data_IF_070864899951
#
_entry.id   IF_070864899951
#
_cell.length_a   1.000
_cell.length_b   1.000
_cell.length_c   1.000
_cell.angle_alpha   90.00
_cell.angle_beta   90.00
_cell.angle_gamma   90.00
#
_symmetry.space_group_name_H-M   'P 1'
#
loop_
_entity.id
_entity.type
_entity.pdbx_description
1 polymer ?
#
# COMPACT_ATOMS: atom_id res chain seq x y z
N UNK A 1 -44.96 9.36 23.98
CA UNK A 1 -43.96 8.54 25.06
C UNK A 1 -42.33 8.53 24.15
N UNK A 2 -41.80 9.21 24.52
CA UNK A 2 -40.37 8.59 23.53
C UNK A 2 -39.78 7.06 23.38
N UNK A 3 -40.05 6.49 22.59
CA UNK A 3 -39.43 4.98 22.45
C UNK A 3 -38.30 5.16 22.61
N UNK A 4 -38.18 4.38 24.40
CA UNK A 4 -36.78 4.43 24.85
C UNK A 4 -35.91 3.21 25.17
N UNK A 5 -35.24 3.46 24.12
CA UNK A 5 -34.15 2.21 24.28
C UNK A 5 -34.43 1.41 25.45
N UNK A 6 -35.21 0.55 25.70
CA UNK A 6 -35.09 -0.66 26.62
C UNK A 6 -33.70 -1.81 26.46
N UNK A 7 -33.04 -1.65 25.60
CA UNK A 7 -31.25 -2.27 25.76
C UNK A 7 -30.42 -1.08 25.64
N UNK A 8 -30.50 0.10 26.35
CA UNK A 8 -29.57 1.02 26.61
C UNK A 8 -29.01 0.75 27.91
N UNK A 9 -29.11 -0.11 28.71
CA UNK A 9 -28.12 -0.56 29.78
C UNK A 9 -27.10 -1.17 29.71
N UNK A 10 -26.04 -0.51 30.68
CA UNK A 10 -24.57 -0.74 30.57
C UNK A 10 -24.17 -2.42 30.20
N UNK A 11 -24.04 -3.22 28.86
CA UNK A 11 -23.42 -4.15 28.30
C UNK A 11 -22.12 -4.69 29.26
N UNK A 12 -22.75 -5.81 30.20
CA UNK A 12 -21.56 -7.22 30.19
C UNK A 12 -20.74 -7.18 29.79
N UNK A 13 -20.54 -7.12 28.86
CA UNK A 13 -18.64 -7.75 28.55
C UNK A 13 -18.61 -6.74 27.11
N UNK A 14 -17.92 -5.68 26.59
CA UNK A 14 -17.56 -5.16 25.28
C UNK A 14 -16.13 -5.61 24.96
N UNK A 15 -15.62 -6.40 25.91
CA UNK A 15 -13.75 -6.52 25.22
C UNK A 15 -13.74 -6.94 23.88
N UNK A 16 -14.49 -7.81 23.91
CA UNK A 16 -14.42 -8.74 22.06
C UNK A 16 -14.75 -7.87 21.25
N UNK A 17 -15.81 -6.63 20.79
CA UNK A 17 -16.25 -5.75 20.45
C UNK A 17 -14.65 -4.88 20.63
N UNK A 18 -14.23 -4.45 21.19
CA UNK A 18 -13.36 -3.45 21.28
C UNK A 18 -11.72 -3.61 21.01
N UNK A 19 -11.94 -4.93 20.80
CA UNK A 19 -10.86 -5.92 20.38
C UNK A 19 -10.87 -6.12 18.74
N UNK A 20 -12.14 -5.78 18.37
CA UNK A 20 -12.13 -6.03 17.16
C UNK A 20 -12.13 -5.07 16.60
N UNK A 21 -13.09 -3.66 17.02
CA UNK A 21 -12.80 -2.60 16.49
C UNK A 21 -11.38 -2.37 16.06
N UNK A 22 -9.90 -2.02 16.77
CA UNK A 22 -9.03 -2.26 17.21
C UNK A 22 -8.70 -2.59 16.29
N UNK A 23 -8.50 -3.50 15.90
CA UNK A 23 -7.60 -4.69 14.71
C UNK A 23 -8.51 -4.08 13.21
N UNK A 24 -9.84 -3.71 13.19
CA UNK A 24 -10.46 -2.53 11.93
C UNK A 24 -9.27 -1.61 12.12
N UNK A 25 -9.43 -0.68 12.97
CA UNK A 25 -8.48 0.48 12.55
C UNK A 25 -7.36 0.26 12.42
N UNK A 26 -6.22 -0.82 12.72
CA UNK A 26 -4.95 -0.94 13.00
C UNK A 26 -4.91 -0.91 11.25
N UNK A 27 -5.65 -2.07 10.35
CA UNK A 27 -5.51 -2.49 9.24
C UNK A 27 -6.10 -1.01 8.07
N UNK A 28 -7.12 -0.23 8.59
CA UNK A 28 -7.53 1.00 8.08
C UNK A 28 -6.51 1.57 8.04
N UNK A 29 -5.13 1.84 9.19
CA UNK A 29 -4.20 3.20 9.63
C UNK A 29 -2.94 2.45 8.16
N UNK A 30 -2.63 0.76 8.36
CA UNK A 30 -1.66 0.70 7.56
C UNK A 30 -1.76 0.64 5.85
N UNK A 31 -3.56 0.61 5.37
CA UNK A 31 -3.81 1.11 4.39
C UNK A 31 -3.36 1.88 3.85
N UNK A 32 -4.10 3.08 4.74
CA UNK A 32 -3.59 4.96 4.35
C UNK A 32 -1.93 4.85 4.03
N UNK A 33 -1.43 4.62 5.57
CA UNK A 33 0.27 4.62 5.73
C UNK A 33 0.80 3.90 4.02
N UNK A 34 0.41 2.39 3.95
CA UNK A 34 1.15 1.93 2.21
C UNK A 34 0.92 2.84 1.25
N UNK A 35 -0.23 3.84 0.75
CA UNK A 35 -0.44 4.28 -0.39
C UNK A 35 0.42 5.96 -0.11
N UNK A 36 0.79 6.25 1.56
CA UNK A 36 1.90 7.00 1.35
C UNK A 36 3.12 6.80 0.79
N UNK A 37 3.54 5.47 1.57
CA UNK A 37 4.75 5.11 0.78
C UNK A 37 5.11 4.76 -0.54
N UNK A 38 3.56 3.81 -0.94
CA UNK A 38 3.47 4.14 -2.88
C UNK A 38 3.22 5.64 -3.53
N UNK A 39 3.39 6.55 -2.50
CA UNK A 39 3.45 8.15 -3.25
C UNK A 39 4.89 8.76 -3.48
N UNK A 40 5.49 7.99 -2.53
CA UNK A 40 7.01 8.51 -2.47
C UNK A 40 7.77 7.63 -3.19
N UNK A 41 6.91 6.08 -3.96
CA UNK A 41 7.87 5.22 -4.81
C UNK A 41 8.72 4.29 -3.72
N UNK A 42 8.42 4.44 -2.55
CA UNK A 42 9.39 3.47 -1.37
C UNK A 42 8.79 2.14 -1.70
N UNK A 43 9.82 1.39 -1.81
CA UNK A 43 9.64 -0.01 -1.69
C UNK A 43 8.95 -0.63 0.00
N UNK A 44 8.44 -1.48 0.05
CA UNK A 44 7.95 -1.86 1.69
C UNK A 44 7.73 -3.01 1.84
N UNK A 45 7.30 -3.78 2.81
CA UNK A 45 6.09 -5.29 3.10
C UNK A 45 5.63 -4.44 4.91
N UNK A 46 4.48 -4.33 4.75
CA UNK A 46 3.43 -4.55 5.94
C UNK A 46 3.02 -5.21 6.49
N UNK A 47 3.34 -5.61 8.02
CA UNK A 47 2.78 -6.40 8.76
C UNK A 47 2.08 -6.04 9.62
N UNK A 48 0.85 -6.45 9.69
CA UNK A 48 0.12 -6.65 10.83
C UNK A 48 -0.25 -7.21 11.84
N UNK A 49 -0.38 -6.65 12.98
CA UNK A 49 -0.75 -8.15 14.14
C UNK A 49 0.71 -8.87 14.06
N UNK A 50 1.93 -8.34 14.44
CA UNK A 50 3.89 -9.70 13.99
C UNK A 50 4.22 -8.38 15.14
N UNK A 51 5.04 -8.76 15.82
CA UNK A 51 5.63 -8.24 16.75
C UNK A 51 4.73 -6.90 17.36
N UNK A 52 4.44 -6.35 16.66
CA UNK A 52 3.83 -4.83 17.30
C UNK A 52 2.43 -5.11 16.54
N UNK A 53 1.52 -4.03 16.90
CA UNK A 53 0.24 -3.84 15.75
C UNK A 53 0.45 -3.67 14.39
N UNK A 54 1.69 -2.99 13.71
CA UNK A 54 2.29 -2.79 12.57
C UNK A 54 3.50 -2.86 12.40
N UNK A 55 4.08 -3.47 11.44
CA UNK A 55 5.43 -3.19 10.98
C UNK A 55 5.74 -2.66 9.78
N UNK A 56 6.47 -2.17 9.86
CA UNK A 56 7.06 -1.97 8.23
C UNK A 56 8.22 -1.95 7.83
N UNK A 57 8.97 -2.83 6.47
CA UNK A 57 10.00 -3.09 6.45
C UNK A 57 10.36 -2.42 4.89
N UNK A 58 11.54 -1.83 4.52
CA UNK A 58 11.77 -1.05 3.69
C UNK A 58 12.41 -2.03 2.36
N UNK A 59 12.17 -3.29 2.80
CA UNK A 59 12.75 -4.06 1.78
C UNK A 59 12.07 -5.65 1.68
N UNK A 60 12.08 -6.19 0.68
CA UNK A 60 11.38 -7.72 1.02
C UNK A 60 12.29 -8.46 0.36
N UNK A 61 13.64 -7.79 0.67
CA UNK A 61 14.60 -8.80 1.19
C UNK A 61 15.70 -8.12 1.91
N UNK A 62 16.12 -9.57 2.83
CA UNK A 62 16.95 -9.91 4.10
C UNK A 62 17.90 -9.09 3.51
N UNK A 63 18.69 -8.11 4.18
CA UNK A 63 20.17 -7.39 4.11
C UNK A 63 20.55 -6.83 5.14
N UNK A 64 21.65 -6.32 5.39
CA UNK A 64 22.13 -6.05 6.75
C UNK A 64 21.98 -4.56 7.31
N UNK A 65 21.67 -3.97 5.99
CA UNK A 65 20.72 -2.46 5.83
C UNK A 65 19.36 -2.52 5.71
N UNK A 66 18.54 -3.72 5.89
CA UNK A 66 17.18 -3.32 6.00
C UNK A 66 16.76 -2.55 7.50
N UNK A 67 15.93 -1.81 6.72
CA UNK A 67 15.07 -0.63 8.10
C UNK A 67 13.88 -1.08 8.66
N UNK A 68 13.47 -1.28 9.97
CA UNK A 68 11.83 -1.18 10.25
C UNK A 68 11.52 0.39 11.09
N UNK A 69 10.03 -0.18 10.58
CA UNK A 69 9.14 1.16 11.69
C UNK A 69 8.48 0.36 12.27
N UNK A 70 8.15 0.36 13.76
CA UNK A 70 7.44 -0.11 14.58
C UNK A 70 6.32 0.27 14.96
N UNK A 71 4.98 -0.14 14.73
CA UNK A 71 4.29 0.99 15.73
C UNK A 71 3.16 0.31 16.29
N UNK A 72 3.23 0.77 17.47
CA UNK A 72 1.98 0.72 18.43
C UNK A 72 0.96 1.68 18.51
N UNK A 73 -0.20 1.24 18.28
CA UNK A 73 -1.52 1.98 17.83
C UNK A 73 -2.52 1.66 19.02
N UNK A 74 -2.87 2.66 19.62
CA UNK A 74 -4.00 2.65 20.72
C UNK A 74 -4.88 3.90 20.19
N UNK A 75 -6.34 3.23 20.35
CA UNK A 75 -7.44 3.61 19.86
C UNK A 75 -8.07 4.47 21.03
N UNK A 76 -7.70 4.50 22.25
CA UNK A 76 -7.97 4.57 23.67
C UNK A 76 -8.33 6.47 23.70
N UNK A 77 -9.84 6.90 24.08
CA UNK A 77 -10.07 7.96 23.95
C UNK A 77 -9.42 9.04 24.72
N UNK A 78 -8.96 8.65 26.12
CA UNK A 78 -8.40 9.09 27.05
C UNK A 78 -7.16 9.91 26.28
N UNK A 79 -6.81 11.08 26.65
CA UNK A 79 -5.68 11.85 25.93
C UNK A 79 -3.91 11.09 26.83
N UNK A 80 -2.98 11.07 26.50
CA UNK A 80 -1.70 10.68 26.85
C UNK A 80 -1.02 11.68 27.37
N UNK A 81 -0.18 11.68 28.65
CA UNK A 81 0.60 12.30 29.33
C UNK A 81 1.75 11.18 29.88
N UNK A 82 3.00 11.96 29.88
CA UNK A 82 3.66 11.21 30.35
C UNK A 82 3.80 10.86 31.48
N UNK A 83 2.78 10.78 32.44
CA UNK A 83 2.21 10.25 33.72
C UNK A 83 1.84 8.76 33.22
N UNK A 84 0.79 9.19 31.94
CA UNK A 84 0.40 7.59 31.96
C UNK A 84 0.76 6.88 30.20
N UNK A 85 2.18 7.01 29.76
CA UNK A 85 2.78 6.99 29.05
C UNK A 85 4.08 6.10 29.86
N UNK A 86 4.38 6.20 31.32
CA UNK A 86 5.89 5.87 31.76
C UNK A 86 4.88 4.87 32.77
N UNK A 87 3.54 4.77 33.28
CA UNK A 87 3.06 4.25 34.33
C UNK A 87 3.04 2.71 34.01
N UNK A 88 3.60 2.08 34.97
CA UNK A 88 3.47 0.46 35.15
C UNK A 88 3.18 -0.16 36.68
N UNK A 89 3.02 -0.85 36.99
CA UNK A 89 2.45 -1.92 38.22
C UNK A 89 3.12 -2.66 38.36
N UNK A 90 3.16 -3.33 39.27
CA UNK A 90 4.16 -4.34 39.79
C UNK A 90 3.61 -5.81 38.90
N UNK A 91 5.04 -6.37 38.11
CA UNK A 91 4.61 -6.77 37.43
C UNK A 91 4.12 -6.93 36.31
N UNK A 92 3.59 -5.52 36.22
CA UNK A 92 3.39 -4.85 34.21
C UNK A 92 4.37 -4.31 33.92
N UNK A 93 4.61 -3.35 32.60
CA UNK A 93 5.22 -2.37 32.03
C UNK A 93 4.53 -1.53 31.30
N UNK A 94 5.12 -0.47 31.33
CA UNK A 94 4.26 1.08 30.81
C UNK A 94 4.22 1.26 29.44
N UNK A 95 3.46 2.20 28.76
CA UNK A 95 3.51 1.70 27.29
C UNK A 95 4.51 1.48 26.51
N UNK A 96 5.20 2.56 26.85
CA UNK A 96 6.84 3.56 26.19
C UNK A 96 7.78 1.48 26.77
N UNK A 97 7.64 1.37 27.86
CA UNK A 97 8.42 0.18 28.18
C UNK A 97 8.02 -0.99 27.63
N UNK A 98 6.92 -1.35 27.75
CA UNK A 98 7.07 -2.31 26.52
C UNK A 98 6.94 -2.43 24.84
N UNK A 99 6.93 -1.40 24.37
CA UNK A 99 7.55 -0.73 22.68
C UNK A 99 8.98 -0.95 22.80
N UNK A 100 9.89 -0.78 24.06
CA UNK A 100 11.23 -1.00 23.98
C UNK A 100 11.56 -2.57 24.45
N UNK A 101 10.54 -3.18 24.87
CA UNK A 101 11.39 -4.62 25.02
C UNK A 101 10.33 -5.38 24.13
N UNK A 102 9.53 -5.34 22.94
CA UNK A 102 9.67 -5.58 21.53
C UNK A 102 10.56 -5.90 20.90
N UNK A 103 11.44 -4.58 20.94
CA UNK A 103 12.62 -4.83 19.87
C UNK A 103 13.69 -5.13 20.97
N UNK A 104 14.07 -5.06 22.14
CA UNK A 104 14.85 -5.30 23.28
C UNK A 104 15.20 -6.47 23.14
N UNK A 105 16.65 -6.70 22.80
CA UNK A 105 17.68 -7.95 22.56
C UNK A 105 16.83 -9.04 21.40
N UNK A 106 16.47 -8.21 20.63
CA UNK A 106 16.12 -8.85 19.47
C UNK A 106 17.32 -9.05 18.04
N UNK A 107 17.05 -9.87 17.16
CA UNK A 107 18.25 -9.57 15.98
C UNK A 107 18.30 -8.50 15.00
N UNK A 108 16.92 -8.31 15.02
CA UNK A 108 16.60 -6.73 14.14
C UNK A 108 16.73 -5.53 14.88
N UNK A 109 16.96 -5.27 16.18
CA UNK A 109 17.63 -4.21 17.02
C UNK A 109 17.87 -3.20 16.15
N UNK A 110 19.35 -3.54 15.48
CA UNK A 110 20.06 -2.53 14.46
C UNK A 110 18.96 -1.57 13.60
N UNK A 111 18.27 -2.88 13.01
CA UNK A 111 17.63 -2.10 11.80
C UNK A 111 16.27 -1.53 12.43
N UNK A 112 16.20 -1.27 13.71
CA UNK A 112 14.65 -0.63 14.26
C UNK A 112 15.14 0.95 13.82
N UNK A 113 14.64 1.97 12.83
CA UNK A 113 14.69 3.27 12.41
C UNK A 113 13.34 4.42 13.43
N UNK A 114 12.31 3.50 13.85
CA UNK A 114 11.34 4.44 14.19
C UNK A 114 10.67 3.09 15.42
N UNK A 115 10.26 3.92 16.69
CA UNK A 115 9.66 2.96 17.35
C UNK A 115 8.51 3.90 17.53
N UNK A 116 7.33 3.72 17.43
CA UNK A 116 6.14 4.94 17.33
C UNK A 116 5.27 4.64 17.79
N UNK A 117 4.73 5.45 19.15
CA UNK A 117 3.45 5.18 19.64
C UNK A 117 2.32 6.17 18.77
N UNK A 118 1.46 5.41 18.00
CA UNK A 118 0.19 5.74 17.21
C UNK A 118 -0.84 6.14 17.79
N UNK A 119 -1.84 7.00 18.22
CA UNK A 119 -2.47 7.42 18.68
C UNK A 119 -3.89 7.83 18.25
N UNK A 120 -5.50 8.24 18.59
CA UNK A 120 -6.59 8.66 18.06
C UNK A 120 -6.48 9.75 18.78
N UNK A 121 -5.69 9.68 20.28
CA UNK A 121 -5.88 10.96 21.11
C UNK A 121 -5.07 11.77 21.48
N UNK A 122 -5.41 13.54 21.98
CA UNK A 122 -4.08 14.01 22.23
C UNK A 122 -2.97 13.67 23.35
N UNK A 123 -1.59 14.15 22.50
CA UNK A 123 -0.59 13.42 23.53
C UNK A 123 -0.14 14.87 24.43
N UNK A 124 -0.06 15.10 25.30
CA UNK A 124 -0.15 16.64 26.15
C UNK A 124 1.01 16.31 26.88
N UNK A 125 2.30 16.24 25.53
CA UNK A 125 3.58 16.88 26.28
C UNK A 125 3.60 18.73 26.82
N UNK A 126 4.63 19.15 26.71
CA UNK A 126 4.56 20.62 27.13
C UNK A 126 4.39 21.12 25.36
N UNK A 127 5.00 20.84 24.38
CA UNK A 127 4.33 20.94 23.12
C UNK A 127 2.96 19.90 22.67
N UNK A 128 2.00 20.17 22.68
CA UNK A 128 0.85 19.01 22.53
C UNK A 128 0.87 18.73 21.16
N UNK A 129 0.97 17.49 20.79
CA UNK A 129 0.65 16.47 19.44
C UNK A 129 -1.08 16.42 19.63
N UNK A 130 -1.62 17.57 18.81
CA UNK A 130 -3.04 17.50 18.78
C UNK A 130 -3.88 17.66 17.36
N UNK A 131 -2.81 17.94 16.21
CA UNK A 131 -3.61 17.94 14.96
C UNK A 131 -3.44 17.06 14.23
N UNK A 132 -4.34 15.99 13.24
CA UNK A 132 -4.43 14.81 13.20
C UNK A 132 -2.95 15.03 12.10
N UNK A 133 -2.37 13.46 12.08
CA UNK A 133 -1.08 13.17 11.50
C UNK A 133 -0.12 14.08 11.76
N UNK A 134 0.58 14.96 12.77
CA UNK A 134 1.05 15.37 13.67
C UNK A 134 1.95 13.96 14.43
N UNK A 135 3.31 14.42 14.61
CA UNK A 135 4.61 13.88 14.98
C UNK A 135 5.29 14.40 15.87
N UNK A 136 5.76 14.13 16.43
CA UNK A 136 7.21 14.52 17.20
C UNK A 136 8.16 13.19 17.61
N UNK A 137 9.36 13.46 17.35
CA UNK A 137 10.48 12.79 17.71
C UNK A 137 10.46 12.64 19.22
N UNK A 138 11.26 11.45 19.62
CA UNK A 138 11.58 11.87 21.51
C UNK A 138 12.89 13.18 21.85
N UNK A 139 13.73 13.09 21.04
CA UNK A 139 14.64 13.94 20.99
C UNK A 139 14.36 15.32 20.68
N UNK A 140 12.67 15.55 20.45
CA UNK A 140 12.59 17.12 20.15
C UNK A 140 11.40 17.78 21.32
N UNK A 141 11.23 16.20 21.98
CA UNK A 141 10.86 17.15 23.56
C UNK A 141 11.53 18.26 24.20
N UNK A 142 10.90 18.82 25.50
CA UNK A 142 11.90 19.37 26.18
C UNK A 142 12.69 18.77 27.06
N UNK A 143 13.74 19.66 27.17
CA UNK A 143 15.01 18.57 28.29
C UNK A 143 14.42 17.69 29.44
N UNK A 144 13.59 18.53 30.26
CA UNK A 144 13.14 18.48 31.43
C UNK A 144 12.05 16.99 31.20
N UNK A 145 10.98 16.49 29.99
CA UNK A 145 10.31 15.97 29.57
C UNK A 145 11.15 14.81 29.24
N UNK A 146 11.86 15.04 28.21
CA UNK A 146 13.04 13.95 28.13
C UNK A 146 13.60 13.49 29.14
N UNK A 147 14.07 14.22 30.29
CA UNK A 147 14.94 12.97 31.33
C UNK A 147 14.08 12.81 32.32
N UNK A 148 12.45 13.66 32.49
CA UNK A 148 11.53 13.07 33.32
C UNK A 148 10.96 11.28 32.81
N UNK A 149 11.40 10.90 31.38
CA UNK A 149 11.02 10.09 30.53
C UNK A 149 12.04 8.74 30.72
N UNK A 150 12.92 9.29 30.75
CA UNK A 150 14.44 8.27 30.84
C UNK A 150 14.57 7.87 32.43
N UNK A 151 14.54 8.66 33.41
CA UNK A 151 14.79 8.20 34.94
C UNK A 151 13.69 7.38 35.03
N UNK A 152 12.28 7.72 34.57
CA UNK A 152 11.16 6.43 34.44
C UNK A 152 11.19 5.04 34.16
N UNK A 153 12.10 5.33 32.81
CA UNK A 153 12.17 4.16 32.11
C UNK A 153 13.53 3.69 32.59
N UNK A 154 14.42 4.20 33.08
CA UNK A 154 15.35 3.52 33.47
C UNK A 154 15.58 2.72 35.21
N UNK A 155 14.13 3.08 35.79
CA UNK A 155 13.53 2.88 36.93
C UNK A 155 12.76 1.59 36.67
N UNK A 156 12.14 1.69 35.56
CA UNK A 156 11.35 0.18 35.31
C UNK A 156 11.96 -0.67 34.58
N UNK A 157 13.09 -0.14 33.80
CA UNK A 157 13.76 -1.36 32.91
C UNK A 157 15.16 -1.58 33.72
N UNK A 158 15.65 -0.88 34.33
CA UNK A 158 17.36 -0.81 34.64
C UNK A 158 17.82 -0.05 33.42
N UNK A 159 17.89 -0.73 32.70
CA UNK A 159 18.96 -0.31 31.61
C UNK A 159 18.03 0.11 30.24
N UNK A 160 18.17 1.34 29.62
CA UNK A 160 17.46 1.59 28.38
C UNK A 160 18.87 1.98 27.49
N UNK A 161 18.85 1.17 26.33
CA UNK A 161 19.87 2.14 25.70
C UNK A 161 19.14 3.30 24.90
N UNK A 162 20.63 4.19 25.08
CA UNK A 162 20.61 5.11 24.35
C UNK A 162 20.08 4.76 22.80
N UNK A 163 19.33 4.26 21.70
CA UNK A 163 19.37 4.13 20.44
C UNK A 163 17.93 4.32 20.72
N UNK A 164 17.02 4.10 21.69
CA UNK A 164 15.96 4.36 21.59
C UNK A 164 15.43 6.28 21.67
N UNK A 165 16.74 6.66 22.58
CA UNK A 165 16.32 8.31 22.12
C UNK A 165 15.87 8.73 20.66
N UNK A 166 16.66 8.15 20.04
CA UNK A 166 16.98 8.27 18.62
C UNK A 166 15.54 7.81 17.47
N UNK A 167 15.03 6.76 17.84
CA UNK A 167 14.17 5.97 17.04
C UNK A 167 12.67 5.97 17.77
N UNK A 168 12.47 6.75 19.04
CA UNK A 168 11.21 6.32 19.74
C UNK A 168 10.65 8.03 18.95
N UNK A 169 9.12 7.93 18.60
CA UNK A 169 8.09 9.01 17.76
C UNK A 169 7.02 8.58 18.92
N UNK A 170 6.21 10.06 18.46
CA UNK A 170 4.80 9.60 18.72
C UNK A 170 3.98 10.52 18.07
N UNK A 171 3.10 10.39 17.29
CA UNK A 171 1.94 10.69 16.84
C UNK A 171 0.68 10.25 16.76
N UNK A 172 0.05 11.54 16.21
CA UNK A 172 -1.29 11.13 16.33
C UNK A 172 -1.68 11.02 15.04
N UNK A 173 -2.55 10.07 15.38
CA UNK A 173 -3.33 9.36 13.73
C UNK A 173 -4.10 10.73 13.00
N UNK A 174 -3.75 10.23 11.56
CA UNK A 174 -4.74 11.37 10.84
C UNK A 174 -6.00 10.59 10.51
N UNK A 175 -6.46 9.29 11.19
CA UNK A 175 -7.75 8.97 10.46
C UNK A 175 -7.98 8.71 12.02
N UNK A 176 -9.90 9.37 11.70
CA UNK A 176 -10.91 9.17 12.55
C UNK A 176 -11.14 7.34 12.98
N UNK A 177 -11.20 7.23 14.64
CA UNK A 177 -11.62 6.15 14.30
C UNK A 177 -12.48 5.08 13.83
N UNK A 178 -14.08 6.32 14.42
CA UNK A 178 -15.16 5.82 14.24
C UNK A 178 -15.54 5.48 12.66
N UNK A 179 -14.76 6.29 11.81
CA UNK A 179 -14.75 6.64 9.87
C UNK A 179 -13.56 5.93 9.40
N UNK A 180 -13.08 5.32 10.05
CA UNK A 180 -11.65 4.50 9.76
C UNK A 180 -11.69 4.57 8.47
N UNK A 181 -12.65 3.38 8.23
CA UNK A 181 -13.10 2.68 7.32
C UNK A 181 -13.42 3.61 5.76
N UNK A 182 -14.31 4.19 6.22
CA UNK A 182 -14.51 5.62 5.18
C UNK A 182 -13.54 6.31 4.37
N UNK A 183 -13.11 6.75 5.55
CA UNK A 183 -11.40 7.44 5.80
C UNK A 183 -10.54 6.59 4.18
N UNK A 184 -9.99 5.57 4.92
CA UNK A 184 -9.21 4.67 4.09
C UNK A 184 -9.68 4.46 2.50
N UNK A 185 -10.91 4.50 2.35
CA UNK A 185 -11.72 4.31 1.29
C UNK A 185 -11.48 5.79 0.00
N UNK A 186 -11.64 6.99 0.67
CA UNK A 186 -10.87 8.20 0.74
C UNK A 186 -9.91 8.48 0.58
N UNK A 187 -9.13 7.93 0.94
CA UNK A 187 -7.37 8.27 0.90
C UNK A 187 -7.00 7.33 -0.06
N UNK A 188 -7.52 6.32 -0.35
CA UNK A 188 -7.52 5.11 -2.57
C UNK A 188 -7.92 5.87 -3.48
N UNK A 189 -9.23 6.90 -2.79
CA UNK A 189 -9.20 7.63 -3.98
C UNK A 189 -8.20 9.00 -4.05
N UNK A 190 -7.72 9.49 -3.45
CA UNK A 190 -6.93 10.44 -3.34
C UNK A 190 -6.00 10.43 -3.93
N UNK A 191 -5.23 8.96 -3.68
CA UNK A 191 -4.07 8.28 -4.17
C UNK A 191 -4.02 8.58 -5.74
N UNK A 192 -5.51 7.88 -6.35
CA UNK A 192 -5.96 7.23 -7.51
C UNK A 192 -5.48 8.79 -8.38
N UNK A 193 -6.30 9.60 -7.69
CA UNK A 193 -6.52 10.87 -8.56
C UNK A 193 -4.98 11.32 -8.44
N UNK A 194 -4.14 11.58 -7.39
CA UNK A 194 -3.15 11.96 -7.35
C UNK A 194 -1.83 11.56 -8.36
N UNK A 195 -1.90 9.92 -8.83
CA UNK A 195 -1.40 9.48 -9.70
C UNK A 195 -1.28 8.87 -11.16
N UNK A 196 -3.05 9.20 -11.17
CA UNK A 196 -3.45 8.37 -12.11
C UNK A 196 -4.47 9.88 -12.83
N UNK A 197 -5.15 10.67 -12.38
CA UNK A 197 -5.91 11.54 -12.37
C UNK A 197 -7.07 11.30 -12.34
N UNK A 198 -8.10 11.56 -12.57
CA UNK A 198 -9.44 11.20 -12.96
C UNK A 198 -10.37 9.89 -13.81
N UNK A 199 -9.95 8.96 -13.48
CA UNK A 199 -9.89 7.60 -13.46
C UNK A 199 -10.85 6.88 -13.10
N UNK A 200 -11.61 6.18 -13.80
CA UNK A 200 -12.49 4.84 -13.07
C UNK A 200 -11.94 4.08 -12.16
N UNK A 201 -12.30 3.58 -11.05
CA UNK A 201 -11.97 2.85 -10.03
C UNK A 201 -12.71 2.17 -9.24
N UNK A 202 -12.69 1.25 -8.92
CA UNK A 202 -13.70 0.09 -7.79
C UNK A 202 -13.07 0.64 -6.25
N UNK A 203 -12.73 1.34 -5.64
CA UNK A 203 -12.21 2.00 -4.50
C UNK A 203 -13.19 0.82 -3.75
N UNK A 204 -14.04 0.11 -3.51
CA UNK A 204 -14.65 -0.64 -2.47
C UNK A 204 -13.60 -2.14 -2.88
N UNK A 205 -13.81 -2.17 -3.93
CA UNK A 205 -13.08 -3.72 -4.16
C UNK A 205 -11.65 -3.32 -3.63
N UNK A 206 -11.14 -2.26 -3.98
CA UNK A 206 -9.37 -2.43 -3.98
C UNK A 206 -9.16 -2.29 -1.97
N UNK A 207 -10.24 -1.84 -1.48
CA UNK A 207 -10.25 -1.32 -0.08
C UNK A 207 -10.02 -2.97 0.68
N UNK A 208 -11.50 -3.72 -0.20
CA UNK A 208 -11.59 -5.03 0.49
C UNK A 208 -10.20 -5.83 0.03
N UNK A 209 -9.72 -6.04 -1.26
CA UNK A 209 -8.47 -6.60 -1.37
C UNK A 209 -7.50 -6.32 -0.46
N UNK A 210 -7.22 -5.02 -0.27
CA UNK A 210 -6.31 -5.03 0.91
C UNK A 210 -6.58 -5.00 2.40
N UNK A 211 -7.76 -4.91 2.59
CA UNK A 211 -8.14 -5.27 3.70
C UNK A 211 -8.39 -6.97 4.34
N UNK A 212 -8.67 -7.65 3.65
CA UNK A 212 -8.71 -9.18 3.39
C UNK A 212 -7.14 -9.88 3.39
N UNK A 213 -6.46 -9.09 2.43
CA UNK A 213 -4.83 -9.42 2.81
C UNK A 213 -4.53 -8.95 3.98
N UNK A 214 -4.64 -7.72 4.37
CA UNK A 214 -3.93 -7.59 5.84
C UNK A 214 -4.46 -8.77 6.93
N UNK A 215 -6.01 -9.01 6.68
CA UNK A 215 -6.33 -9.23 7.86
C UNK A 215 -6.41 -11.58 7.68
N UNK A 216 -6.24 -11.57 6.42
CA UNK A 216 -5.80 -13.10 6.18
C UNK A 216 -4.52 -13.57 6.77
N UNK A 217 -3.80 -12.89 6.83
CA UNK A 217 -2.38 -12.98 7.29
C UNK A 217 -2.20 -13.00 8.90
N UNK A 218 -3.26 -12.34 9.69
CA UNK A 218 -3.10 -12.88 11.19
C UNK A 218 -3.28 -14.12 11.63
N UNK A 219 -4.05 -14.90 11.08
CA UNK A 219 -4.78 -16.35 11.17
C UNK A 219 -3.23 -17.43 11.40
N UNK A 220 -1.87 -17.03 11.13
CA UNK A 220 -0.79 -18.00 10.53
C UNK A 220 -0.07 -17.73 12.41
N UNK A 221 -0.12 -18.67 13.20
CA UNK A 221 0.76 -18.35 14.73
C UNK A 221 1.95 -19.00 14.03
N UNK A 222 2.24 -19.08 13.04
CA UNK A 222 3.55 -20.25 12.93
C UNK A 222 5.06 -19.97 12.97
N UNK A 223 5.86 -19.25 13.56
CA UNK A 223 7.00 -18.67 13.61
C UNK A 223 7.62 -18.76 12.00
N UNK A 224 8.09 -17.74 11.30
CA UNK A 224 8.98 -18.09 9.68
C UNK A 224 10.22 -18.45 10.01
N UNK A 225 11.13 -19.91 9.71
CA UNK A 225 12.26 -19.59 9.84
C UNK A 225 13.31 -18.44 8.96
N UNK A 226 12.63 -18.75 7.63
CA UNK A 226 12.57 -17.90 6.51
C UNK A 226 12.13 -16.26 6.06
N UNK A 227 12.97 -15.27 5.71
CA UNK A 227 12.47 -14.41 5.48
C UNK A 227 11.81 -13.99 4.67
N UNK A 228 11.85 -14.59 3.43
CA UNK A 228 11.07 -14.50 1.91
C UNK A 228 9.67 -15.38 2.11
N UNK A 229 9.72 -16.64 3.24
CA UNK A 229 8.49 -17.20 3.29
C UNK A 229 7.64 -16.66 4.41
N UNK A 230 8.15 -15.22 5.59
CA UNK A 230 7.82 -14.33 6.41
C UNK A 230 7.02 -13.03 5.50
N UNK A 231 7.74 -12.80 4.70
CA UNK A 231 7.39 -11.56 3.24
C UNK A 231 5.79 -12.05 3.03
N UNK A 232 5.94 -13.59 2.23
CA UNK A 232 4.85 -14.34 1.30
C UNK A 232 3.83 -14.37 1.94
N UNK A 233 3.87 -14.92 2.97
CA UNK A 233 2.95 -15.52 3.88
C UNK A 233 2.07 -14.49 4.94
N UNK A 234 2.99 -13.63 5.53
CA UNK A 234 2.43 -12.39 6.38
C UNK A 234 2.54 -11.42 6.17
N UNK A 235 3.55 -10.58 5.34
CA UNK A 235 3.37 -9.25 4.63
C UNK A 235 2.51 -9.17 3.53
N UNK A 236 2.36 -7.56 3.43
CA UNK A 236 1.75 -7.26 2.35
C UNK A 236 2.93 -6.04 1.72
N UNK A 237 3.52 -6.79 0.69
CA UNK A 237 4.01 -5.80 -0.32
C UNK A 237 4.09 -4.91 -1.39
N UNK A 238 4.72 -3.96 -1.99
CA UNK A 238 4.82 -2.87 -2.33
C UNK A 238 4.17 -3.34 -3.97
N UNK A 239 4.66 -4.43 -4.23
CA UNK A 239 4.05 -4.91 -5.80
C UNK A 239 3.23 -5.54 -5.70
N UNK A 240 2.44 -6.36 -4.54
CA UNK A 240 1.48 -7.36 -4.84
C UNK A 240 0.47 -5.49 -4.55
N UNK A 241 0.39 -4.24 -3.84
CA UNK A 241 -0.39 -3.83 -3.57
C UNK A 241 -0.36 -3.05 -5.15
N UNK A 242 0.57 -2.56 -5.48
CA UNK A 242 0.35 -1.83 -7.05
C UNK A 242 -0.11 -3.03 -8.00
N UNK A 243 -0.65 -4.09 -8.22
CA UNK A 243 -1.13 -5.05 -8.64
C UNK A 243 -2.66 -5.09 -8.34
N UNK A 244 -2.96 -4.81 -7.02
CA UNK A 244 -4.37 -4.89 -6.85
C UNK A 244 -4.97 -3.84 -7.54
N UNK A 245 -4.10 -2.35 -7.06
CA UNK A 245 -4.51 -1.44 -7.42
C UNK A 245 -4.78 -1.27 -9.06
N UNK A 246 -4.28 -1.78 -9.48
CA UNK A 246 -3.85 -1.89 -11.03
C UNK A 246 -4.94 -2.76 -11.04
N UNK A 247 -5.58 -3.96 -11.13
CA UNK A 247 -6.19 -4.78 -11.74
C UNK A 247 -7.58 -3.96 -11.15
N UNK A 248 -8.18 -2.93 -10.30
CA UNK A 248 -9.21 -2.39 -9.79
C UNK A 248 -9.31 -0.88 -10.64
N UNK A 249 -8.13 -0.44 -11.11
CA UNK A 249 -8.62 1.08 -11.94
C UNK A 249 -8.54 0.68 -13.03
N UNK A 250 -9.73 0.82 -13.81
CA UNK A 250 -9.48 1.07 -15.10
C UNK A 250 -9.33 2.19 -15.67
N UNK A 251 -7.70 2.02 -16.44
CA UNK A 251 -6.64 2.82 -16.82
C UNK A 251 -7.25 2.73 -18.46
N UNK A 252 -8.68 3.28 -18.69
CA UNK A 252 -8.81 3.13 -20.10
C UNK A 252 -7.62 3.57 -20.87
N UNK A 253 -7.90 2.99 -22.11
CA UNK A 253 -7.39 3.72 -23.53
C UNK A 253 -8.03 5.12 -23.55
N UNK A 254 -7.31 6.14 -23.96
CA UNK A 254 -7.79 7.54 -24.33
C UNK A 254 -8.92 6.84 -24.86
N UNK A 255 -10.13 7.65 -24.96
CA UNK A 255 -11.56 7.20 -26.13
C UNK A 255 -11.27 7.38 -27.43
N UNK A 256 -10.03 8.05 -27.93
CA UNK A 256 -9.76 8.60 -29.04
C UNK A 256 -8.82 7.06 -29.85
N UNK A 257 -7.70 6.91 -28.81
CA UNK A 257 -7.51 5.74 -29.23
C UNK A 257 -8.12 4.54 -28.98
N UNK A 258 -8.95 3.83 -28.00
CA UNK A 258 -9.33 3.13 -28.13
C UNK A 258 -10.90 2.71 -29.45
N UNK A 259 -11.39 4.38 -30.07
CA UNK A 259 -12.41 4.37 -31.18
C UNK A 259 -11.19 3.99 -32.26
N UNK A 260 -9.95 4.39 -32.31
CA UNK A 260 -9.14 4.12 -33.41
C UNK A 260 -8.62 2.54 -33.74
N UNK A 261 -8.76 2.15 -32.70
CA UNK A 261 -8.28 0.83 -32.35
C UNK A 261 -9.78 -0.15 -32.60
N UNK A 262 -11.07 0.33 -31.84
CA UNK A 262 -11.99 -0.70 -32.26
C UNK A 262 -12.51 -0.20 -33.97
N UNK A 263 -12.32 1.07 -34.55
CA UNK A 263 -12.70 0.73 -35.85
C UNK A 263 -11.62 -0.43 -37.08
N UNK A 264 -10.78 -0.16 -36.73
CA UNK A 264 -9.32 -0.97 -36.79
C UNK A 264 -10.13 -2.53 -36.58
N UNK A 265 -9.86 -2.66 -35.72
CA UNK A 265 -10.20 -4.00 -35.32
C UNK A 265 -11.58 -4.71 -36.44
N UNK A 266 -12.40 -3.88 -36.42
CA UNK A 266 -13.92 -4.04 -36.93
C UNK A 266 -13.34 -4.39 -38.52
N UNK A 267 -12.67 -3.19 -38.91
CA UNK A 267 -12.40 -3.49 -40.25
C UNK A 267 -11.50 -4.52 -40.73
N UNK A 268 -10.70 -5.66 -39.93
CA UNK A 268 -9.98 -6.22 -40.17
C UNK A 268 -10.10 -7.56 -39.92
N UNK A 269 -10.99 -7.98 -38.61
CA UNK A 269 -11.79 -8.78 -38.72
C UNK A 269 -13.36 -9.50 -39.25
N UNK A 270 -13.79 -8.23 -39.74
CA UNK A 270 -15.24 -8.43 -40.19
C UNK A 270 -16.12 -9.12 -39.12
N UNK A 271 -16.08 -9.00 -38.03
CA UNK A 271 -16.66 -9.92 -37.23
C UNK A 271 -16.81 -8.93 -35.68
N UNK A 272 -17.82 -7.77 -35.42
CA UNK A 272 -17.78 -7.36 -34.31
C UNK A 272 -18.28 -7.73 -32.82
N UNK A 273 -18.53 -8.91 -33.19
CA UNK A 273 -18.89 -9.50 -31.71
C UNK A 273 -17.08 -9.66 -30.89
N UNK A 274 -16.25 -10.28 -31.58
CA UNK A 274 -14.85 -10.09 -30.71
C UNK A 274 -14.19 -8.76 -30.93
N UNK A 275 -14.51 -7.85 -30.87
CA UNK A 275 -13.83 -6.38 -31.11
C UNK A 275 -13.75 -6.21 -29.13
N UNK A 276 -15.08 -6.61 -28.42
CA UNK A 276 -15.29 -6.00 -27.04
C UNK A 276 -13.95 -7.32 -26.27
N UNK A 277 -13.79 -8.26 -26.62
CA UNK A 277 -13.15 -9.14 -26.02
C UNK A 277 -11.56 -8.60 -26.00
N UNK A 278 -11.36 -8.25 -27.64
CA UNK A 278 -9.85 -7.60 -28.11
C UNK A 278 -9.50 -6.22 -27.08
N UNK A 279 -10.88 -5.67 -27.35
CA UNK A 279 -10.26 -4.31 -26.31
C UNK A 279 -9.75 -4.68 -24.68
N UNK A 280 -10.59 -5.18 -24.24
CA UNK A 280 -10.66 -6.08 -22.98
C UNK A 280 -9.03 -6.48 -22.64
N UNK A 281 -8.86 -7.08 -23.92
CA UNK A 281 -7.27 -7.68 -23.29
C UNK A 281 -6.56 -6.47 -23.38
N UNK A 282 -6.44 -6.09 -24.62
CA UNK A 282 -5.73 -4.89 -24.92
C UNK A 282 -5.74 -3.73 -23.27
N UNK A 283 -6.96 -3.33 -22.78
CA UNK A 283 -6.88 -2.69 -21.19
C UNK A 283 -6.21 -3.70 -20.57
N UNK A 284 -6.07 -5.05 -20.54
CA UNK A 284 -5.43 -5.03 -19.36
C UNK A 284 -3.88 -5.15 -19.82
N UNK A 285 -3.15 -5.39 -21.04
CA UNK A 285 -1.82 -5.20 -21.23
C UNK A 285 -1.99 -3.59 -20.84
N UNK A 286 -2.18 -2.92 -21.45
CA UNK A 286 -2.00 -1.45 -21.14
C UNK A 286 -2.25 -1.29 -19.48
N UNK A 287 -2.96 -1.50 -18.64
CA UNK A 287 -2.46 -1.56 -17.60
C UNK A 287 -1.29 -2.16 -16.98
N UNK A 288 -1.23 -3.40 -16.96
CA UNK A 288 0.00 -4.06 -16.65
C UNK A 288 1.30 -3.07 -17.30
N UNK A 289 1.48 -2.37 -18.51
CA UNK A 289 2.38 -1.23 -18.64
C UNK A 289 2.64 -0.50 -17.90
N UNK A 290 1.46 0.15 -17.59
CA UNK A 290 1.44 1.18 -16.53
C UNK A 290 2.04 0.90 -14.68
N UNK A 291 1.78 0.04 -15.00
CA UNK A 291 1.91 -0.32 -13.42
C UNK A 291 3.05 -1.42 -13.70
N UNK A 292 3.91 -1.97 -14.63
CA UNK A 292 5.83 -2.20 -14.52
C UNK A 292 6.48 -1.24 -15.44
N UNK A 293 6.85 -0.48 -14.75
CA UNK A 293 8.13 0.20 -15.57
C UNK A 293 9.18 0.52 -15.17
N UNK A 294 9.89 -1.65 -15.73
CA UNK A 294 11.07 -1.78 -14.46
C UNK A 294 11.95 -0.92 -16.19
N UNK A 295 13.09 -0.65 -16.31
CA UNK A 295 13.69 -0.25 -17.04
C UNK A 295 14.19 -1.39 -17.95
N UNK A 296 14.13 -2.54 -17.06
CA UNK A 296 14.36 -3.82 -18.56
C UNK A 296 12.68 -4.11 -19.24
N UNK A 297 11.44 -4.05 -18.87
CA UNK A 297 10.66 -3.97 -19.62
C UNK A 297 10.55 -2.20 -20.78
N UNK A 298 10.69 -1.44 -20.27
CA UNK A 298 10.83 -0.20 -21.25
C UNK A 298 12.26 -0.22 -22.23
N UNK A 299 12.70 -0.56 -22.47
CA UNK A 299 14.07 -0.88 -22.97
C UNK A 299 13.50 -1.96 -24.05
N UNK A 300 13.60 -3.63 -23.39
CA UNK A 300 12.47 -4.11 -24.25
C UNK A 300 11.46 -3.64 -25.34
N UNK A 301 10.73 -3.21 -24.86
CA UNK A 301 9.57 -2.14 -25.81
C UNK A 301 9.94 -1.16 -26.74
N UNK A 302 10.78 -0.09 -26.51
CA UNK A 302 11.65 0.47 -27.00
C UNK A 302 12.16 -0.50 -28.41
N UNK A 303 12.90 -1.44 -28.13
CA UNK A 303 13.46 -1.92 -29.19
C UNK A 303 12.81 -2.56 -29.94
N UNK A 304 11.11 -3.33 -29.78
CA UNK A 304 10.29 -4.43 -30.33
C UNK A 304 9.84 -2.87 -30.76
N UNK A 305 9.22 -1.78 -29.83
CA UNK A 305 8.40 -0.93 -30.95
C UNK A 305 9.36 -0.01 -31.90
N UNK A 306 10.87 0.01 -31.89
CA UNK A 306 12.01 0.59 -33.43
C UNK A 306 11.36 -0.35 -34.19
N UNK A 307 11.00 -1.62 -34.36
CA UNK A 307 11.12 -2.53 -35.64
C UNK A 307 9.79 -2.26 -36.09
N UNK A 308 8.87 -1.60 -35.75
CA UNK A 308 7.35 -1.43 -36.19
C UNK A 308 7.57 -0.39 -37.47
N UNK A 309 7.33 -0.82 -38.77
CA UNK A 309 7.53 0.17 -39.92
C UNK A 309 5.97 0.86 -40.19
N UNK A 310 5.76 2.06 -40.07
CA UNK A 310 4.68 2.81 -40.46
C UNK A 310 4.06 3.30 -41.51
N UNK A 311 2.79 2.77 -41.81
CA UNK A 311 2.30 2.75 -43.25
C UNK A 311 2.27 4.11 -43.52
N UNK A 312 2.78 4.15 -45.28
CA UNK A 312 2.74 5.78 -45.66
C UNK A 312 0.90 6.36 -45.66
N UNK A 313 0.59 5.13 -45.62
CA UNK A 313 -1.58 5.60 -45.22
C UNK A 313 -1.80 4.71 -44.13
N UNK A 314 -2.63 5.69 -43.71
CA UNK A 314 -3.30 5.10 -42.56
C UNK A 314 -4.16 4.04 -42.81
N UNK A 315 -4.73 4.13 -44.05
CA UNK A 315 -5.97 3.38 -45.01
C UNK A 315 -5.17 2.09 -45.12
N UNK A 316 -4.34 1.78 -44.96
CA UNK A 316 -3.56 0.47 -45.70
C UNK A 316 -4.14 -0.53 -44.81
N UNK A 317 -4.94 -1.14 -44.74
CA UNK A 317 -5.33 -2.37 -44.16
C UNK A 317 -4.80 -3.91 -44.09
N UNK A 318 -4.08 -3.39 -45.45
CA UNK A 318 -3.10 -4.99 -45.68
C UNK A 318 -1.69 -4.54 -45.20
N UNK A 319 -1.64 -3.43 -44.90
CA UNK A 319 0.02 -2.84 -44.46
C UNK A 319 0.32 -3.31 -42.88
N UNK A 320 -0.92 -2.48 -42.26
CA UNK A 320 -1.07 -2.41 -41.04
C UNK A 320 -1.22 -4.09 -40.19
N UNK A 321 -1.92 -5.59 -40.85
CA UNK A 321 -2.05 -6.34 -40.58
C UNK A 321 -0.76 -7.34 -40.93
N UNK A 322 0.40 -6.53 -42.13
CA UNK A 322 1.10 -7.55 -42.04
C UNK A 322 2.75 -7.19 -40.76
N UNK A 323 2.60 -5.93 -40.56
CA UNK A 323 2.87 -5.48 -39.08
C UNK A 323 2.75 -5.95 -37.60
N UNK A 324 1.55 -5.82 -37.74
CA UNK A 324 0.85 -7.08 -36.46
C UNK A 324 1.18 -8.00 -36.53
N UNK A 325 1.36 -8.69 -38.09
CA UNK A 325 1.90 -10.30 -37.61
C UNK A 325 3.11 -9.94 -37.49
N UNK A 326 4.15 -9.37 -37.66
CA UNK A 326 5.60 -9.06 -37.41
C UNK A 326 5.50 -9.17 -36.08
N UNK A 327 5.13 -7.80 -35.31
CA UNK A 327 4.72 -8.01 -33.93
C UNK A 327 4.57 -8.97 -33.36
N UNK A 328 3.02 -9.64 -33.82
CA UNK A 328 2.93 -11.14 -32.81
C UNK A 328 3.79 -11.75 -32.60
N UNK A 329 4.76 -12.09 -33.72
CA UNK A 329 5.87 -13.19 -33.47
C UNK A 329 7.08 -12.58 -32.90
N UNK A 330 7.31 -11.66 -32.79
CA UNK A 330 8.58 -11.30 -31.46
C UNK A 330 8.21 -11.38 -30.13
N UNK A 331 7.07 -10.88 -30.14
CA UNK A 331 5.89 -11.05 -28.87
C UNK A 331 6.21 -12.37 -28.30
N UNK A 332 5.50 -13.34 -28.99
CA UNK A 332 5.68 -14.56 -28.44
C UNK A 332 6.45 -15.44 -28.53
N UNK A 333 8.06 -14.76 -28.84
CA UNK A 333 9.15 -15.23 -28.23
C UNK A 333 9.49 -14.96 -27.16
N UNK A 334 9.06 -13.34 -26.33
CA UNK A 334 9.21 -13.15 -25.08
C UNK A 334 7.99 -13.84 -23.98
N UNK A 335 8.58 -14.73 -23.75
CA UNK A 335 7.98 -15.01 -22.06
C UNK A 335 6.94 -14.54 -21.29
N UNK A 336 7.49 -12.88 -21.10
CA UNK A 336 6.84 -11.72 -20.36
C UNK A 336 5.60 -11.39 -21.14
N UNK A 337 5.48 -11.29 -21.90
CA UNK A 337 4.38 -10.36 -22.96
C UNK A 337 3.58 -11.07 -23.89
N UNK A 338 3.83 -12.98 -23.95
CA UNK A 338 2.98 -13.69 -24.63
C UNK A 338 1.82 -14.55 -24.02
N UNK A 339 1.74 -13.87 -22.72
CA UNK A 339 0.56 -14.53 -21.53
C UNK A 339 -0.33 -13.38 -22.02
N UNK A 340 0.13 -12.10 -22.28
CA UNK A 340 -0.60 -11.11 -22.57
C UNK A 340 -1.51 -11.02 -24.20
N UNK A 341 -0.43 -11.18 -24.72
CA UNK A 341 -0.68 -10.87 -26.45
C UNK A 341 -2.00 -11.85 -26.97
N UNK A 342 -2.94 -12.68 -26.54
CA UNK A 342 -3.80 -13.62 -26.91
C UNK A 342 -4.58 -12.35 -27.41
N UNK A 343 -5.29 -13.54 -28.48
CA UNK A 343 -5.67 -12.69 -29.80
C UNK A 343 -5.02 -11.64 -30.47
N UNK A 344 -3.38 -11.89 -30.37
CA UNK A 344 -2.98 -10.67 -30.84
C UNK A 344 -3.11 -9.29 -30.31
N UNK A 345 -3.47 -8.99 -29.10
CA UNK A 345 -3.87 -7.79 -28.47
C UNK A 345 -2.52 -7.15 -27.94
N UNK A 346 -2.01 -7.62 -27.54
CA UNK A 346 -0.07 -7.08 -27.65
C UNK A 346 -0.19 -6.45 -28.86
N UNK A 347 0.17 -6.93 -29.73
CA UNK A 347 0.70 -6.59 -31.07
C UNK A 347 -0.12 -5.55 -31.75
N UNK A 348 -1.74 -6.12 -31.73
CA UNK A 348 -2.41 -4.85 -32.35
C UNK A 348 -2.27 -3.71 -31.90
N UNK A 349 -2.27 -3.41 -30.19
CA UNK A 349 -1.94 -2.11 -29.59
C UNK A 349 -0.49 -1.04 -29.51
N UNK A 350 0.26 -2.14 -29.85
CA UNK A 350 1.96 -1.47 -30.51
C UNK A 350 1.73 -1.18 -31.76
N UNK A 351 1.21 -1.55 -32.43
CA UNK A 351 1.59 -1.05 -33.90
C UNK A 351 0.29 -0.33 -33.76
N UNK A 352 -0.74 0.06 -33.65
CA UNK A 352 -1.77 0.83 -33.65
C UNK A 352 -1.34 2.27 -32.95
N UNK A 353 -1.47 1.85 -31.58
CA UNK A 353 -0.79 2.86 -30.86
C UNK A 353 0.72 3.75 -31.77
N UNK A 354 1.39 3.18 -31.59
CA UNK A 354 2.48 3.72 -32.98
C UNK A 354 2.00 4.22 -33.87
N UNK A 355 0.86 4.09 -34.88
CA UNK A 355 0.58 4.64 -36.15
C UNK A 355 0.09 5.93 -35.57
N UNK A 356 -1.45 5.84 -34.26
CA UNK A 356 -2.04 6.96 -33.87
C UNK A 356 -0.76 7.93 -33.58
N UNK A 357 0.11 7.95 -32.65
CA UNK A 357 0.70 8.86 -32.47
C UNK A 357 1.67 9.50 -33.51
N UNK A 358 1.71 8.84 -34.98
CA UNK A 358 2.34 9.37 -35.48
C UNK A 358 1.56 10.50 -36.32
N UNK A 359 0.31 10.20 -36.86
CA UNK A 359 -0.86 10.43 -37.37
C UNK A 359 -1.63 11.79 -36.80
N UNK A 360 -1.43 12.07 -35.06
CA UNK A 360 -1.87 13.11 -34.27
C UNK A 360 -0.65 13.47 -33.36
N UNK A 361 0.38 13.68 -33.67
CA UNK A 361 1.15 14.86 -33.65
C UNK A 361 1.10 15.67 -34.67
#
# INVERSE_FOLDING_TARGET
>A
MANKNILNEKERENNGLDTQLRFHYQADWAIVYLLEKLLKEEEFVIFVEYHEDVICSNSTHLHDDVEFEFYQIKTTEANFTIDNLCKYEVGGNSIIGKMILGVENKLFKKNVKKLCLLTISDINFKTKIKILGDQCHFTNLEENEIKDILDRLTNELKIVDPIYQNILCFQKSELPFPSSQLSAKGKIAEFIQSKHGDVRSDISSIYRVLWDDLKIKYEYKIPFDQWNECVQKRGLNSEEVKKILATHISLDLSENLKKFIENYINKLSGDDLLTPIRINLINNYYTYLLVNRSPEIIKYLEEMRSKISIPSNILDLNEIQREITKIDLIINDNLQFKEFNRMQSVAIYEVLNKVYEQFTK
#
